data_IF_752973741447
#
_entry.id   IF_752973741447
#
_cell.length_a   1.000
_cell.length_b   1.000
_cell.length_c   1.000
_cell.angle_alpha   90.00
_cell.angle_beta   90.00
_cell.angle_gamma   90.00
#
_symmetry.space_group_name_H-M   'P 1'
#
loop_
_entity.id
_entity.type
_entity.pdbx_description
1 polymer ?
#
# COMPACT_ATOMS: atom_id res chain seq x y z
N UNK A 1 39.63 -38.09 -19.66
CA UNK A 1 38.08 -37.95 -19.47
C UNK A 1 37.61 -37.74 -17.76
N UNK A 2 38.00 -35.78 -17.57
CA UNK A 2 37.23 -35.22 -16.04
C UNK A 2 36.82 -33.66 -16.44
N UNK A 3 36.26 -33.13 -17.78
CA UNK A 3 36.33 -31.90 -17.47
C UNK A 3 34.70 -31.72 -17.96
N UNK A 4 33.51 -32.45 -18.29
CA UNK A 4 32.48 -31.96 -18.39
C UNK A 4 31.45 -32.10 -17.32
N UNK A 5 31.66 -32.08 -16.08
CA UNK A 5 30.31 -31.94 -15.58
C UNK A 5 30.61 -30.64 -13.79
N UNK A 6 30.86 -29.33 -14.73
CA UNK A 6 30.96 -27.96 -13.81
C UNK A 6 29.57 -27.03 -14.29
N UNK A 7 29.31 -26.92 -15.35
CA UNK A 7 28.11 -26.19 -16.08
C UNK A 7 27.01 -26.19 -15.58
N UNK A 8 26.46 -26.82 -14.56
CA UNK A 8 24.76 -27.28 -14.80
C UNK A 8 24.75 -26.19 -13.69
N UNK A 9 25.18 -25.80 -12.74
CA UNK A 9 24.88 -25.10 -11.48
C UNK A 9 24.54 -23.31 -11.87
N UNK A 10 23.86 -22.64 -13.31
CA UNK A 10 23.78 -21.90 -13.54
C UNK A 10 22.36 -21.76 -13.12
N UNK A 11 22.16 -21.97 -12.01
CA UNK A 11 20.46 -21.84 -11.26
C UNK A 11 20.26 -20.30 -11.70
N UNK A 12 19.43 -20.06 -12.94
CA UNK A 12 18.79 -18.63 -12.88
C UNK A 12 17.87 -18.67 -11.34
N UNK A 13 18.71 -17.55 -11.03
CA UNK A 13 17.80 -17.06 -9.90
C UNK A 13 16.02 -16.31 -10.52
N UNK A 14 15.41 -17.32 -10.26
CA UNK A 14 13.99 -16.38 -10.98
C UNK A 14 14.09 -15.44 -9.47
N UNK A 15 14.45 -14.06 -10.35
CA UNK A 15 14.15 -12.71 -9.20
C UNK A 15 12.25 -12.85 -9.36
N UNK A 16 12.03 -13.41 -7.98
CA UNK A 16 10.65 -12.84 -8.08
C UNK A 16 10.45 -11.23 -8.07
N UNK A 17 10.49 -10.44 -8.98
CA UNK A 17 10.55 -8.64 -9.23
C UNK A 17 9.36 -8.72 -7.80
N UNK A 18 9.94 -8.31 -6.79
CA UNK A 18 8.77 -7.61 -5.84
C UNK A 18 8.99 -6.20 -6.48
N UNK A 19 7.65 -5.15 -7.37
CA UNK A 19 7.97 -4.09 -7.13
C UNK A 19 7.38 -3.42 -5.80
N UNK A 20 8.98 -2.67 -5.46
CA UNK A 20 8.53 -1.91 -4.72
C UNK A 20 8.88 -0.14 -4.13
N UNK A 21 7.78 0.35 -3.90
CA UNK A 21 7.71 1.87 -4.12
C UNK A 21 7.94 2.75 -3.02
N UNK A 22 8.65 3.87 -3.17
CA UNK A 22 8.33 5.01 -1.65
C UNK A 22 7.72 6.06 -1.56
N UNK A 23 6.54 6.22 -1.10
CA UNK A 23 5.56 6.91 -1.23
C UNK A 23 5.73 8.03 0.10
N UNK A 24 5.67 9.31 -0.77
CA UNK A 24 4.73 10.15 0.41
C UNK A 24 4.31 11.17 0.29
N UNK A 25 3.85 12.56 0.69
CA UNK A 25 2.91 13.54 0.55
C UNK A 25 1.92 13.31 0.00
N UNK A 26 1.12 12.51 0.47
CA UNK A 26 -0.74 12.20 0.60
C UNK A 26 -1.36 13.58 0.75
N UNK A 27 -1.93 14.05 -0.30
CA UNK A 27 -2.72 14.68 0.01
C UNK A 27 -4.21 14.75 -1.03
N UNK A 28 -5.05 15.24 -0.42
CA UNK A 28 -6.52 15.21 -0.63
C UNK A 28 -7.54 15.73 0.04
N UNK A 29 -8.77 14.74 0.13
CA UNK A 29 -9.77 14.81 0.99
C UNK A 29 -10.30 14.12 1.60
N UNK A 30 -10.87 14.12 2.61
CA UNK A 30 -11.53 13.24 3.75
C UNK A 30 -13.24 13.79 4.38
N UNK A 31 -14.26 13.23 4.32
CA UNK A 31 -15.06 13.30 4.79
C UNK A 31 -15.36 12.03 6.28
N UNK A 32 -15.84 12.30 7.34
CA UNK A 32 -16.15 11.79 8.71
C UNK A 32 -17.48 12.14 9.20
N UNK A 33 -17.96 11.18 9.47
CA UNK A 33 -19.66 11.62 10.11
C UNK A 33 -19.39 12.59 11.46
N UNK A 34 -18.61 12.83 11.64
CA UNK A 34 -18.42 14.09 13.26
C UNK A 34 -18.64 15.36 12.50
N UNK A 35 -18.12 15.64 11.40
CA UNK A 35 -18.66 16.98 10.30
C UNK A 35 -20.00 16.66 8.99
N UNK A 36 -20.56 15.79 9.29
CA UNK A 36 -21.66 15.91 8.70
C UNK A 36 -21.43 15.12 6.76
N UNK A 37 -20.31 14.39 6.88
CA UNK A 37 -19.82 13.68 6.08
C UNK A 37 -18.98 15.12 4.64
N UNK A 38 -19.07 15.75 5.43
CA UNK A 38 -18.28 17.16 3.79
C UNK A 38 -16.89 17.21 3.74
N UNK A 39 -16.41 16.95 2.56
CA UNK A 39 -15.27 16.74 2.18
C UNK A 39 -14.46 18.26 2.59
N UNK A 40 -13.28 17.64 3.48
CA UNK A 40 -12.00 18.95 3.99
C UNK A 40 -10.91 18.44 3.21
N UNK A 41 -9.96 19.45 3.08
CA UNK A 41 -9.07 18.88 2.87
C UNK A 41 -8.12 18.52 4.02
N UNK A 42 -7.25 17.35 3.77
CA UNK A 42 -6.46 16.57 4.33
C UNK A 42 -5.31 15.74 3.64
N UNK A 43 -4.63 15.22 4.74
CA UNK A 43 -3.62 14.49 3.92
C UNK A 43 -2.43 14.33 5.24
N UNK A 44 -1.77 12.97 4.60
CA UNK A 44 -0.42 12.45 5.60
C UNK A 44 0.50 12.97 4.51
N UNK A 45 1.14 14.41 5.17
CA UNK A 45 2.20 14.77 4.72
C UNK A 45 3.63 14.01 5.59
N UNK A 46 3.94 13.54 6.69
CA UNK A 46 4.34 13.25 7.62
C UNK A 46 4.94 12.07 7.34
N UNK A 47 5.77 10.89 6.66
CA UNK A 47 6.14 9.76 6.48
C UNK A 47 6.27 9.32 5.19
N UNK A 48 7.09 8.02 5.70
CA UNK A 48 7.35 7.47 4.21
C UNK A 48 7.03 6.19 3.87
N UNK A 49 6.01 5.70 3.14
CA UNK A 49 5.42 4.34 2.84
C UNK A 49 6.14 3.54 1.88
N UNK A 50 6.41 2.55 2.45
CA UNK A 50 6.87 1.19 1.68
C UNK A 50 6.14 0.43 1.07
N UNK A 51 5.51 0.54 -0.22
CA UNK A 51 4.32 -0.20 -0.84
C UNK A 51 5.13 -1.45 -1.58
N UNK A 52 4.85 -2.75 -1.20
CA UNK A 52 5.49 -3.80 -1.90
C UNK A 52 4.09 -4.47 -2.23
N UNK A 53 4.28 -4.58 -4.06
CA UNK A 53 3.52 -5.63 -4.50
C UNK A 53 4.34 -6.77 -5.18
N UNK A 54 3.89 -7.83 -4.91
CA UNK A 54 4.15 -9.07 -5.39
C UNK A 54 3.20 -9.65 -6.48
N UNK A 55 3.53 -10.85 -7.41
CA UNK A 55 2.38 -11.50 -7.85
C UNK A 55 1.41 -11.74 -6.67
N UNK A 56 1.77 -12.85 -5.24
CA UNK A 56 1.07 -13.31 -4.30
C UNK A 56 0.93 -12.60 -3.42
N UNK A 57 1.51 -11.32 -2.80
CA UNK A 57 1.59 -11.05 -1.81
C UNK A 57 1.57 -9.41 -2.07
N UNK A 58 0.97 -8.73 -1.36
CA UNK A 58 0.80 -6.82 -0.70
C UNK A 58 1.72 -6.91 0.18
N UNK A 59 2.33 -5.89 0.85
CA UNK A 59 2.56 -5.23 2.12
C UNK A 59 2.55 -4.04 2.12
N UNK A 60 2.61 -3.29 3.09
CA UNK A 60 2.57 -1.29 3.56
C UNK A 60 3.32 -1.46 4.62
N UNK A 61 4.58 -0.67 4.54
CA UNK A 61 4.95 -0.43 5.76
C UNK A 61 5.26 1.28 5.92
N UNK A 62 5.67 1.55 7.08
CA UNK A 62 5.66 2.88 7.56
C UNK A 62 7.41 2.90 7.54
N UNK A 63 8.21 3.91 7.27
CA UNK A 63 9.74 3.31 7.21
C UNK A 63 9.47 4.28 8.49
N UNK A 64 10.70 3.67 9.11
CA UNK A 64 11.06 3.86 10.58
C UNK A 64 10.43 3.79 11.99
N UNK A 65 9.28 2.81 11.38
CA UNK A 65 7.95 2.31 12.11
C UNK A 65 7.88 0.74 11.84
N UNK A 66 7.59 0.08 12.96
CA UNK A 66 7.85 -1.50 12.98
C UNK A 66 6.47 -2.32 13.08
N UNK A 67 5.57 -1.18 12.91
CA UNK A 67 4.00 -1.28 13.10
C UNK A 67 3.58 -1.05 11.30
N UNK A 68 3.03 -2.43 10.80
CA UNK A 68 2.43 -2.47 9.61
C UNK A 68 1.46 -1.94 9.59
N UNK A 69 0.78 -0.79 9.27
CA UNK A 69 -0.77 -0.51 8.97
C UNK A 69 -1.97 -1.08 9.34
N UNK A 70 -1.64 -1.06 10.76
CA UNK A 70 -3.07 -1.15 12.07
C UNK A 70 -3.31 -2.66 12.04
N UNK A 71 -2.96 -3.42 11.38
CA UNK A 71 -3.19 -4.74 11.26
C UNK A 71 -4.23 -4.90 10.45
N UNK A 72 -4.24 -4.05 8.83
CA UNK A 72 -4.57 -4.31 7.83
C UNK A 72 -3.99 -5.19 7.14
N UNK A 73 -4.88 -6.25 6.71
CA UNK A 73 -4.50 -7.29 5.38
C UNK A 73 -4.42 -6.83 3.95
N UNK A 74 -3.01 -6.38 3.12
CA UNK A 74 -3.03 -6.79 2.12
C UNK A 74 -3.20 -7.90 0.77
N UNK A 75 -3.77 -7.38 0.21
CA UNK A 75 -3.70 -8.46 -1.50
C UNK A 75 -3.67 -7.44 -2.89
N UNK A 76 -2.49 -8.50 -3.52
CA UNK A 76 -2.60 -7.39 -4.77
C UNK A 76 -3.49 -7.59 -5.95
N UNK A 77 -4.18 -6.63 -6.32
CA UNK A 77 -5.41 -6.54 -7.19
C UNK A 77 -4.56 -6.31 -8.75
N UNK A 78 -3.58 -5.67 -9.04
CA UNK A 78 -2.50 -5.97 -10.05
C UNK A 78 -0.74 -5.59 -10.26
N UNK A 79 -0.10 -6.27 -10.95
CA UNK A 79 1.04 -5.34 -10.56
C UNK A 79 1.39 -4.15 -9.78
N UNK A 80 0.52 -3.32 -9.91
CA UNK A 80 0.89 -1.88 -9.41
C UNK A 80 -0.58 -1.17 -8.30
N UNK A 81 -1.12 -2.08 -7.86
CA UNK A 81 -2.20 -1.88 -6.85
C UNK A 81 -2.67 -3.04 -6.05
N UNK A 82 -2.98 -2.85 -4.92
CA UNK A 82 -3.15 -3.52 -3.89
C UNK A 82 -4.41 -2.96 -3.08
N UNK A 83 -4.97 -3.63 -3.03
CA UNK A 83 -6.35 -3.69 -1.70
C UNK A 83 -5.89 -4.03 -0.45
N UNK A 84 -5.55 -3.18 0.97
CA UNK A 84 -5.85 -3.79 2.26
C UNK A 84 -7.10 -3.42 3.10
N UNK A 85 -7.68 -4.47 3.58
CA UNK A 85 -8.59 -4.70 4.35
C UNK A 85 -8.60 -5.04 5.63
N UNK A 86 -9.32 -4.63 6.46
CA UNK A 86 -9.30 -5.22 8.26
C UNK A 86 -11.00 -4.88 8.38
N UNK A 87 -11.19 -6.38 9.26
CA UNK A 87 -13.12 -6.36 9.61
C UNK A 87 -12.90 -6.58 11.06
N UNK A 88 -13.50 -6.27 11.78
CA UNK A 88 -13.85 -6.84 13.61
C UNK A 88 -15.07 -6.73 13.72
N UNK A 89 -16.22 -7.79 13.35
CA UNK A 89 -17.41 -7.44 13.70
C UNK A 89 -18.33 -6.31 12.96
N UNK A 90 -18.64 -5.61 13.19
CA UNK A 90 -19.48 -4.45 12.70
C UNK A 90 -18.54 -3.53 12.36
N UNK A 91 -16.95 -3.62 12.14
CA UNK A 91 -15.97 -2.99 12.10
C UNK A 91 -15.41 -2.89 10.90
N UNK A 92 -14.93 -2.09 9.91
CA UNK A 92 -14.22 -2.32 8.99
C UNK A 92 -13.50 -1.36 8.53
N UNK A 93 -12.07 -1.71 7.92
CA UNK A 93 -11.13 0.02 7.20
C UNK A 93 -11.30 -1.13 5.74
N UNK A 94 -11.24 -0.25 4.55
CA UNK A 94 -11.01 -0.86 3.20
C UNK A 94 -9.73 0.52 2.85
N UNK A 95 -8.63 -0.21 2.13
CA UNK A 95 -7.83 1.10 1.51
C UNK A 95 -7.36 0.21 0.28
N UNK A 96 -7.06 1.48 -0.61
CA UNK A 96 -6.61 1.20 -2.12
C UNK A 96 -5.13 1.49 -2.17
N UNK A 97 -4.06 1.27 -3.09
CA UNK A 97 -3.11 1.69 -3.07
C UNK A 97 -3.28 1.25 -4.59
N UNK A 98 -2.53 2.45 -5.50
CA UNK A 98 -2.23 2.35 -7.21
C UNK A 98 -1.06 3.36 -7.70
N UNK A 99 -0.23 2.39 -7.93
CA UNK A 99 0.92 3.12 -8.07
C UNK A 99 0.89 3.46 -10.04
N UNK A 100 1.25 4.74 -10.21
CA UNK A 100 0.82 5.42 -11.47
C UNK A 100 2.28 5.49 -12.51
N UNK A 101 2.54 5.64 -13.42
CA UNK A 101 3.61 5.30 -14.49
C UNK A 101 3.98 7.19 -14.57
N UNK A 102 3.04 8.17 -13.78
CA UNK A 102 3.81 9.33 -13.86
C UNK A 102 4.33 9.48 -12.01
N UNK A 103 5.02 8.97 -11.32
CA UNK A 103 5.32 9.01 -10.22
C UNK A 103 4.13 9.25 -9.23
N UNK A 104 3.19 8.95 -9.20
CA UNK A 104 1.99 9.49 -8.67
C UNK A 104 1.81 7.79 -7.95
N UNK A 105 0.79 8.40 -6.67
CA UNK A 105 0.10 6.89 -6.25
C UNK A 105 -1.56 7.86 -5.74
N UNK A 106 -2.40 6.69 -6.31
CA UNK A 106 -3.79 7.32 -6.21
C UNK A 106 -4.39 6.21 -4.44
N UNK A 107 -4.33 6.67 -3.78
CA UNK A 107 -4.66 6.49 -2.49
C UNK A 107 -6.14 6.52 -1.70
N UNK A 108 -6.93 5.87 -1.63
CA UNK A 108 -8.40 5.66 -0.88
C UNK A 108 -8.55 4.77 0.48
N UNK A 109 -9.29 5.36 1.12
CA UNK A 109 -9.69 4.23 2.68
C UNK A 109 -10.57 4.90 2.63
N UNK A 110 -11.57 3.99 2.93
CA UNK A 110 -13.04 3.84 3.95
C UNK A 110 -13.37 3.06 5.36
N UNK A 111 -13.56 4.20 6.33
CA UNK A 111 -13.65 3.10 7.17
C UNK A 111 -15.17 3.14 7.85
N UNK A 112 -15.75 2.17 8.32
CA UNK A 112 -17.31 1.95 8.87
C UNK A 112 -16.65 1.14 10.40
N UNK A 113 -17.02 2.27 11.54
CA UNK A 113 -16.88 1.99 12.82
C UNK A 113 -17.88 3.06 13.65
N UNK A 114 -19.28 2.02 14.00
CA UNK A 114 -20.30 2.38 14.45
C UNK A 114 -19.60 3.52 16.04
N UNK A 115 -19.09 2.28 16.51
CA UNK A 115 -18.52 2.81 17.99
C UNK A 115 -17.17 4.15 17.89
N UNK A 116 -16.72 4.61 16.73
CA UNK A 116 -15.69 5.80 16.76
C UNK A 116 -15.77 6.44 15.31
N UNK A 117 -15.21 6.05 14.23
CA UNK A 117 -15.40 7.04 13.18
C UNK A 117 -16.10 6.19 11.74
N UNK A 118 -16.84 7.05 11.16
CA UNK A 118 -17.37 6.75 9.94
C UNK A 118 -16.22 7.87 8.83
N UNK A 119 -15.62 7.22 8.07
CA UNK A 119 -14.71 8.09 6.85
C UNK A 119 -15.17 7.71 5.56
N UNK A 120 -14.61 8.36 4.69
CA UNK A 120 -14.29 8.02 3.44
C UNK A 120 -12.94 9.66 3.16
N UNK A 121 -12.04 8.68 2.55
CA UNK A 121 -10.72 9.45 1.83
C UNK A 121 -10.18 9.21 0.61
N UNK A 122 -9.94 10.52 -0.07
CA UNK A 122 -9.43 10.14 -1.81
C UNK A 122 -8.10 10.72 -1.51
N UNK A 123 -6.71 10.65 -1.66
CA UNK A 123 -5.54 11.14 -1.71
C UNK A 123 -4.64 10.84 -2.86
N UNK A 124 -4.06 11.94 -2.65
CA UNK A 124 -2.74 11.78 -4.25
C UNK A 124 -1.30 11.88 -4.02
N UNK A 125 -0.46 10.40 -3.77
CA UNK A 125 0.69 11.12 -3.34
C UNK A 125 1.90 10.84 -4.31
N UNK A 126 3.05 11.35 -3.90
CA UNK A 126 4.31 11.12 -4.78
C UNK A 126 5.37 9.77 -4.34
N UNK A 127 5.40 9.37 -5.88
CA UNK A 127 6.22 8.35 -5.45
C UNK A 127 7.25 8.45 -5.85
N UNK A 128 8.62 8.97 -4.07
CA UNK A 128 9.67 9.35 -3.83
C UNK A 128 10.71 8.70 -4.64
N UNK A 129 10.85 6.84 -4.86
CA UNK A 129 11.97 6.07 -5.03
C UNK A 129 11.31 4.84 -5.33
N UNK A 130 12.15 3.67 -5.11
CA UNK A 130 11.97 2.17 -5.33
C UNK A 130 12.69 1.98 -4.09
N UNK A 131 12.12 0.87 -3.73
CA UNK A 131 12.87 0.14 -2.73
C UNK A 131 13.34 -1.57 -4.03
#
# INVERSE_FOLDING_TARGET
>A
MKLIIIAVLACTSMSVSAECWLVSNLKGHSAYNTDGYIFNKNGITNGIFQVEITKDKADLRLVGDTLSGGGLQYIPASPVSMVGFFTEGNKSTIETWAITDDNKVMYSKVMSNPEALNSTSSFVGDVIGKC
#
